data_IF_802681843373
#
_entry.id   IF_802681843373
#
_cell.length_a   1.000
_cell.length_b   1.000
_cell.length_c   1.000
_cell.angle_alpha   90.00
_cell.angle_beta   90.00
_cell.angle_gamma   90.00
#
_symmetry.space_group_name_H-M   'P 1'
#
loop_
_entity.id
_entity.type
_entity.pdbx_description
1 polymer ?
#
# COMPACT_ATOMS: atom_id res chain seq x y z
N UNK A 1 -84.60 16.33 10.41
CA UNK A 1 -85.02 17.47 9.54
C UNK A 1 -84.02 17.76 8.62
N UNK A 2 -84.03 17.23 6.98
CA UNK A 2 -84.29 18.17 6.17
C UNK A 2 -83.58 19.87 5.93
N UNK A 3 -82.50 19.23 4.79
CA UNK A 3 -82.73 19.62 3.37
C UNK A 3 -81.83 19.26 2.99
N UNK A 4 -82.04 18.54 1.52
CA UNK A 4 -81.13 18.94 0.42
C UNK A 4 -81.52 20.38 -0.49
N UNK A 5 -80.15 20.89 -0.88
CA UNK A 5 -80.46 21.38 -2.67
C UNK A 5 -78.88 21.50 -3.45
N UNK A 6 -79.54 21.25 -4.68
CA UNK A 6 -78.31 21.19 -5.43
C UNK A 6 -77.96 21.89 -6.43
N UNK A 7 -76.79 21.77 -7.54
CA UNK A 7 -76.52 22.64 -8.49
C UNK A 7 -75.64 23.50 -8.79
N UNK A 8 -74.57 23.77 -9.41
CA UNK A 8 -74.43 23.57 -10.80
C UNK A 8 -72.67 23.60 -11.11
N UNK A 9 -72.12 23.10 -12.53
CA UNK A 9 -71.12 23.67 -13.43
C UNK A 9 -71.04 24.76 -14.04
N UNK A 10 -69.87 25.09 -14.13
CA UNK A 10 -69.60 25.69 -15.09
C UNK A 10 -67.96 26.07 -15.10
N UNK A 11 -67.25 25.99 -16.19
CA UNK A 11 -66.33 25.70 -16.72
C UNK A 11 -65.71 26.85 -17.29
N UNK A 12 -64.54 27.25 -16.47
CA UNK A 12 -63.88 27.96 -17.65
C UNK A 12 -62.25 27.83 -17.01
N UNK A 13 -61.76 27.79 -17.89
CA UNK A 13 -59.89 27.55 -18.15
C UNK A 13 -59.75 28.95 -18.00
N UNK A 14 -58.63 29.40 -17.08
CA UNK A 14 -57.75 30.63 -16.87
C UNK A 14 -56.42 29.83 -16.67
N UNK A 15 -55.65 30.45 -17.58
CA UNK A 15 -53.88 30.60 -17.58
C UNK A 15 -53.32 31.34 -16.17
N UNK A 16 -52.77 30.46 -15.44
CA UNK A 16 -52.02 30.63 -14.23
C UNK A 16 -50.53 30.49 -14.37
N UNK A 17 -49.62 31.74 -14.48
CA UNK A 17 -48.55 31.58 -14.58
C UNK A 17 -48.00 31.88 -12.91
N UNK A 18 -46.93 30.78 -12.97
CA UNK A 18 -46.24 31.18 -11.48
C UNK A 18 -46.74 30.60 -10.21
N UNK A 19 -46.04 29.45 -9.68
CA UNK A 19 -45.60 29.47 -8.37
C UNK A 19 -44.67 28.29 -8.23
N UNK A 20 -43.07 28.47 -8.45
CA UNK A 20 -42.62 27.16 -8.28
C UNK A 20 -42.14 27.34 -6.72
N UNK A 21 -42.81 26.50 -5.61
CA UNK A 21 -41.92 26.98 -4.69
C UNK A 21 -42.32 25.06 -3.84
N UNK A 22 -41.19 24.46 -3.73
CA UNK A 22 -40.48 23.31 -2.80
C UNK A 22 -41.61 22.20 -2.83
N UNK A 23 -41.35 21.13 -2.92
CA UNK A 23 -40.83 19.63 -2.65
C UNK A 23 -39.30 19.13 -3.39
N UNK A 24 -38.10 19.48 -2.47
CA UNK A 24 -37.17 18.76 -3.02
C UNK A 24 -36.49 18.70 -2.08
N UNK A 25 -36.46 17.56 -0.84
CA UNK A 25 -35.39 17.58 -0.13
C UNK A 25 -35.44 16.49 0.46
N UNK A 26 -35.43 14.66 0.10
CA UNK A 26 -35.92 13.90 0.52
C UNK A 26 -35.26 12.51 -0.43
N UNK A 27 -34.73 13.50 -1.88
CA UNK A 27 -34.00 12.21 -3.14
C UNK A 27 -32.70 12.20 -3.41
N UNK A 28 -32.00 13.47 -2.44
CA UNK A 28 -30.33 13.37 -2.62
C UNK A 28 -29.78 12.96 -1.94
N UNK A 29 -30.30 12.38 -0.30
CA UNK A 29 -29.41 11.81 0.76
C UNK A 29 -29.19 9.53 0.82
N UNK A 30 -30.02 9.31 -0.85
CA UNK A 30 -29.88 8.14 -1.36
C UNK A 30 -29.10 8.06 -2.50
N UNK A 31 -28.52 8.81 -2.74
CA UNK A 31 -27.22 8.69 -4.18
C UNK A 31 -25.67 9.09 -3.68
N UNK A 32 -25.85 9.09 -2.06
CA UNK A 32 -24.08 9.59 -1.68
C UNK A 32 -23.82 8.22 -1.57
N UNK A 33 -24.79 6.86 -1.16
CA UNK A 33 -24.00 5.71 -0.58
C UNK A 33 -23.95 4.62 -1.81
N UNK A 34 -24.19 5.42 -3.09
CA UNK A 34 -23.58 4.59 -4.48
C UNK A 34 -22.32 5.61 -5.04
N UNK A 35 -21.18 5.08 -4.28
CA UNK A 35 -19.97 5.30 -5.20
C UNK A 35 -19.66 5.33 -6.08
N UNK A 36 -19.17 5.99 -7.01
CA UNK A 36 -18.84 5.07 -8.43
C UNK A 36 -18.06 4.43 -8.48
N UNK A 37 -18.59 3.41 -9.64
CA UNK A 37 -17.57 1.88 -9.57
C UNK A 37 -16.34 2.13 -9.92
N UNK A 38 -15.48 1.77 -9.40
CA UNK A 38 -14.20 1.64 -9.22
C UNK A 38 -13.78 1.97 -10.80
N UNK A 39 -13.11 3.02 -11.03
CA UNK A 39 -12.73 2.92 -12.71
C UNK A 39 -11.61 1.94 -13.47
N UNK A 40 -11.70 1.25 -12.54
CA UNK A 40 -10.50 0.10 -12.80
C UNK A 40 -10.71 -1.23 -12.37
N UNK A 41 -11.48 -2.35 -12.86
CA UNK A 41 -11.33 -3.66 -11.93
C UNK A 41 -10.24 -3.51 -11.29
N UNK A 42 -10.34 -4.20 -10.22
CA UNK A 42 -9.12 -4.43 -9.27
C UNK A 42 -8.39 -5.53 -9.60
N UNK A 43 -6.93 -5.44 -10.41
CA UNK A 43 -5.73 -5.73 -11.09
C UNK A 43 -5.61 -7.09 -9.45
N UNK A 44 -5.82 -7.98 -9.71
CA UNK A 44 -5.39 -9.23 -9.00
C UNK A 44 -3.93 -9.45 -9.33
N UNK A 45 -3.00 -8.90 -8.62
CA UNK A 45 -1.41 -9.61 -8.87
C UNK A 45 -1.48 -10.85 -8.65
N UNK A 46 -0.50 -11.94 -9.29
CA UNK A 46 0.28 -12.61 -9.19
C UNK A 46 1.77 -12.71 -9.46
N UNK A 47 2.53 -13.17 -8.33
CA UNK A 47 3.79 -13.57 -9.36
C UNK A 47 4.13 -14.56 -8.80
N UNK A 48 4.95 -15.46 -9.59
CA UNK A 48 5.90 -17.11 -9.09
C UNK A 48 7.11 -16.85 -8.57
N UNK A 49 7.13 -16.63 -7.07
CA UNK A 49 8.20 -16.49 -6.27
C UNK A 49 9.29 -17.99 -6.43
N UNK A 50 8.96 -18.58 -7.19
CA UNK A 50 9.74 -19.98 -7.62
C UNK A 50 10.50 -19.51 -8.38
N UNK A 51 10.15 -18.34 -9.54
CA UNK A 51 10.99 -17.98 -11.04
C UNK A 51 11.92 -16.93 -10.44
N UNK A 52 12.49 -16.80 -10.99
CA UNK A 52 13.94 -15.53 -10.32
C UNK A 52 13.41 -14.60 -11.66
N UNK A 53 12.96 -15.06 -12.63
CA UNK A 53 12.61 -13.83 -13.65
C UNK A 53 11.35 -13.29 -13.88
N UNK A 54 10.50 -13.99 -13.34
CA UNK A 54 8.92 -13.80 -13.09
C UNK A 54 9.05 -12.51 -11.93
N UNK A 55 9.84 -12.49 -10.86
CA UNK A 55 9.88 -11.93 -10.05
C UNK A 55 11.07 -10.63 -10.10
N UNK A 56 12.28 -10.54 -11.21
CA UNK A 56 12.47 -9.70 -11.61
C UNK A 56 11.47 -8.78 -12.24
N UNK A 57 11.03 -9.25 -13.33
CA UNK A 57 10.20 -8.48 -14.29
C UNK A 57 8.75 -7.50 -13.48
N UNK A 58 8.59 -8.85 -12.51
CA UNK A 58 7.58 -8.15 -11.57
C UNK A 58 8.12 -6.96 -10.51
N UNK A 59 9.09 -6.55 -10.24
CA UNK A 59 9.82 -5.80 -9.21
C UNK A 59 10.47 -4.53 -10.98
N UNK A 60 10.88 -5.45 -11.65
CA UNK A 60 11.37 -4.04 -12.59
C UNK A 60 10.24 -3.32 -13.24
N UNK A 61 8.58 -3.80 -13.44
CA UNK A 61 7.62 -3.33 -14.11
C UNK A 61 6.82 -2.84 -13.44
N UNK A 62 6.34 -3.47 -11.95
CA UNK A 62 5.36 -3.17 -11.36
C UNK A 62 5.67 -2.49 -10.25
N UNK A 63 6.65 -2.62 -8.87
CA UNK A 63 7.15 -1.98 -8.13
C UNK A 63 7.79 -0.64 -8.51
N UNK A 64 8.71 -0.77 -9.52
CA UNK A 64 9.30 0.68 -10.18
C UNK A 64 8.60 1.42 -10.93
N UNK A 65 7.31 0.98 -11.16
CA UNK A 65 6.15 1.92 -11.56
C UNK A 65 5.49 2.81 -10.32
N UNK A 66 5.54 2.85 -9.20
CA UNK A 66 5.05 3.25 -8.41
C UNK A 66 6.24 4.35 -7.96
N UNK A 67 7.11 4.34 -8.42
CA UNK A 67 8.23 5.36 -7.93
C UNK A 67 8.22 6.76 -8.50
N UNK A 68 8.48 7.79 -7.71
CA UNK A 68 8.74 8.97 -7.84
C UNK A 68 7.44 9.91 -8.74
N UNK A 69 5.97 9.08 -8.40
CA UNK A 69 4.64 9.60 -8.75
C UNK A 69 4.68 10.78 -8.05
N UNK A 70 4.39 12.26 -8.32
CA UNK A 70 3.96 13.06 -8.29
C UNK A 70 2.51 13.05 -7.11
N UNK A 71 3.11 13.90 -6.08
CA UNK A 71 1.93 14.00 -5.10
C UNK A 71 0.72 15.04 -5.00
N UNK A 72 1.01 16.06 -5.97
CA UNK A 72 0.29 17.16 -6.36
C UNK A 72 -0.96 17.31 -5.78
N UNK A 73 -0.85 17.85 -4.35
CA UNK A 73 -1.74 17.98 -2.69
C UNK A 73 -2.34 19.53 -3.19
N UNK A 74 -3.87 19.36 -3.16
CA UNK A 74 -3.62 20.51 -3.80
C UNK A 74 -4.11 22.32 -3.17
N UNK A 75 -4.02 21.80 -1.38
CA UNK A 75 -4.28 22.77 -0.21
C UNK A 75 -2.72 23.33 0.46
N UNK A 76 -3.51 24.01 1.54
CA UNK A 76 -1.83 24.62 2.60
C UNK A 76 -2.00 24.21 3.63
N UNK A 77 -1.56 23.93 4.87
CA UNK A 77 -1.77 23.41 6.11
C UNK A 77 -2.01 24.33 6.98
N UNK A 78 -1.96 25.54 6.48
CA UNK A 78 -2.44 26.44 7.76
C UNK A 78 -4.21 27.10 7.39
N UNK A 79 -4.71 26.72 6.35
CA UNK A 79 -6.00 26.62 6.04
C UNK A 79 -6.76 25.62 6.98
N UNK A 80 -6.28 24.35 7.65
CA UNK A 80 -6.68 23.27 8.12
C UNK A 80 -7.18 22.83 7.27
N UNK A 81 -7.73 23.00 5.84
CA UNK A 81 -8.40 21.84 4.45
C UNK A 81 -6.94 20.84 4.25
N UNK A 82 -8.11 19.73 4.07
CA UNK A 82 -6.93 18.52 4.21
C UNK A 82 -6.45 18.15 2.42
N UNK A 83 -7.43 18.92 1.87
CA UNK A 83 -7.22 18.71 0.66
C UNK A 83 -7.31 17.46 -0.53
N UNK A 84 -6.51 17.34 -1.26
CA UNK A 84 -6.80 15.78 -1.76
C UNK A 84 -5.82 16.26 -2.69
N UNK A 85 -5.14 14.56 -3.22
CA UNK A 85 -4.04 13.99 -4.27
C UNK A 85 -4.41 13.96 -5.18
N UNK A 86 -3.19 13.61 -6.15
CA UNK A 86 -3.26 13.18 -7.40
C UNK A 86 -3.85 12.27 -7.51
N UNK A 87 -4.57 11.50 -8.59
CA UNK A 87 -5.21 10.03 -8.45
C UNK A 87 -4.18 9.51 -8.61
N UNK A 88 -3.13 9.59 -9.87
CA UNK A 88 -2.30 8.52 -9.60
C UNK A 88 -1.21 8.59 -8.84
N UNK A 89 -1.29 8.92 -7.38
CA UNK A 89 -0.71 8.84 -6.46
C UNK A 89 -1.36 7.69 -6.08
N UNK A 90 -2.58 7.30 -5.79
CA UNK A 90 -3.65 7.20 -5.19
C UNK A 90 -3.51 5.59 -5.64
N UNK A 91 -3.80 5.85 -7.23
CA UNK A 91 -3.28 4.40 -7.87
C UNK A 91 -1.60 3.65 -7.75
N UNK A 92 -0.54 5.09 -7.26
CA UNK A 92 0.34 4.41 -7.27
C UNK A 92 0.83 3.70 -6.14
N UNK A 93 -0.21 4.29 -4.53
CA UNK A 93 -0.27 3.47 -3.61
C UNK A 93 -0.67 2.43 -3.57
N UNK A 94 -1.71 2.26 -3.98
CA UNK A 94 -2.50 0.85 -4.15
C UNK A 94 -1.56 -0.27 -5.32
N UNK A 95 -0.75 0.33 -6.08
CA UNK A 95 0.08 -0.38 -6.90
C UNK A 95 1.01 -1.13 -6.19
N UNK A 96 1.50 -0.16 -5.45
CA UNK A 96 2.78 -0.94 -4.10
C UNK A 96 2.32 -2.01 -3.43
N UNK A 97 0.87 -1.48 -2.68
CA UNK A 97 0.22 -2.46 -1.44
C UNK A 97 0.34 -3.89 -2.21
N UNK A 98 -0.08 -3.88 -3.66
CA UNK A 98 -0.46 -5.22 -4.22
C UNK A 98 0.38 -5.74 -4.67
N UNK A 99 1.67 -5.00 -4.90
CA UNK A 99 2.77 -5.86 -5.25
C UNK A 99 3.81 -6.38 -3.82
N UNK A 100 3.75 -6.37 -2.92
CA UNK A 100 3.91 -6.66 -2.06
C UNK A 100 3.29 -7.68 -1.00
N UNK A 101 2.05 -7.74 -1.09
CA UNK A 101 0.92 -8.57 -0.77
C UNK A 101 0.96 -10.09 -2.33
N UNK A 102 1.63 -9.40 -3.07
CA UNK A 102 1.42 -10.64 -4.25
C UNK A 102 2.64 -11.27 -4.15
N UNK A 103 3.81 -11.09 -4.06
CA UNK A 103 5.03 -11.71 -3.32
C UNK A 103 4.75 -12.40 -2.08
N UNK A 104 3.77 -11.98 -0.98
CA UNK A 104 3.20 -12.82 -0.05
C UNK A 104 2.72 -14.18 -0.66
N UNK A 105 1.90 -13.59 -1.62
CA UNK A 105 0.52 -14.77 -2.31
C UNK A 105 -0.58 -14.94 -1.59
N UNK A 106 -0.57 -14.01 -0.99
CA UNK A 106 -1.88 -13.08 -0.27
C UNK A 106 -2.83 -12.56 -1.42
N UNK A 107 -4.43 -12.19 -0.83
CA UNK A 107 -5.06 -11.56 -2.58
C UNK A 107 -4.71 -10.37 -2.78
N UNK A 108 -3.82 -10.03 -3.78
CA UNK A 108 -3.63 -8.61 -4.00
C UNK A 108 -4.03 -7.97 -5.02
N UNK A 109 -5.35 -7.50 -4.50
CA UNK A 109 -6.47 -6.90 -5.52
C UNK A 109 -6.77 -6.09 -4.46
N UNK A 110 -6.38 -5.41 -3.38
CA UNK A 110 -7.04 -4.41 -2.62
C UNK A 110 -7.60 -3.13 -3.10
N UNK A 111 -8.65 -2.38 -2.93
CA UNK A 111 -9.10 -1.18 -3.26
C UNK A 111 -8.80 -0.11 -2.75
N UNK A 112 -8.49 0.97 -3.15
CA UNK A 112 -8.66 2.20 -2.36
C UNK A 112 -10.02 2.67 -2.26
N UNK A 113 -10.39 2.95 -0.94
CA UNK A 113 -12.43 3.74 -0.90
C UNK A 113 -11.98 5.12 -0.85
N UNK A 114 -12.87 5.78 -1.95
CA UNK A 114 -12.92 7.23 -1.79
C UNK A 114 -13.13 8.07 -0.53
N UNK A 115 -14.31 7.13 0.18
CA UNK A 115 -14.22 7.61 1.93
C UNK A 115 -12.77 7.33 2.80
N UNK A 116 -12.68 6.30 2.48
CA UNK A 116 -11.22 6.17 3.51
C UNK A 116 -9.66 7.32 3.30
N UNK A 117 -9.86 7.52 1.56
CA UNK A 117 -8.94 8.06 1.59
C UNK A 117 -9.42 10.09 1.60
N UNK A 118 -10.83 10.36 2.34
CA UNK A 118 -10.90 11.48 2.31
C UNK A 118 -10.78 11.86 3.99
N UNK A 119 -10.90 10.72 4.58
CA UNK A 119 -10.54 10.46 5.91
C UNK A 119 -8.80 10.33 6.20
N UNK A 120 -8.33 9.47 5.84
CA UNK A 120 -6.93 9.57 5.87
C UNK A 120 -6.42 10.79 5.64
N UNK A 121 -6.11 11.58 4.53
CA UNK A 121 -5.89 12.90 4.63
C UNK A 121 -6.46 14.03 5.69
N UNK A 122 -7.46 13.95 5.78
CA UNK A 122 -7.71 14.61 7.11
C UNK A 122 -6.67 13.85 8.68
N UNK A 123 -6.27 12.88 8.25
CA UNK A 123 -5.62 12.03 9.49
C UNK A 123 -4.30 12.63 9.28
N UNK A 124 -3.79 12.64 8.10
CA UNK A 124 -2.21 13.16 7.60
C UNK A 124 -2.33 14.40 8.12
N UNK A 125 -2.66 15.19 7.60
CA UNK A 125 -2.60 16.64 7.66
C UNK A 125 -2.84 16.81 9.74
N UNK A 126 -3.36 16.25 10.03
CA UNK A 126 -3.36 16.33 11.36
C UNK A 126 -2.01 15.99 11.87
N UNK A 127 -1.63 15.20 11.39
CA UNK A 127 -0.23 14.12 12.28
C UNK A 127 1.03 15.41 11.40
N UNK A 128 0.70 16.01 10.15
CA UNK A 128 1.91 16.83 9.85
C UNK A 128 2.14 17.81 10.35
N UNK A 129 0.90 18.72 10.65
CA UNK A 129 1.27 20.23 11.64
C UNK A 129 1.23 19.62 12.47
N UNK A 130 0.96 18.94 13.59
CA UNK A 130 1.36 18.64 14.97
C UNK A 130 2.98 18.23 15.33
N UNK A 131 3.74 17.97 13.86
CA UNK A 131 4.50 17.11 13.62
C UNK A 131 4.94 16.07 15.03
N UNK A 132 3.70 15.04 14.53
CA UNK A 132 3.43 14.24 16.03
C UNK A 132 2.95 13.65 15.18
N UNK A 133 2.75 11.84 15.99
CA UNK A 133 2.13 10.74 15.58
C UNK A 133 1.39 10.27 16.75
N UNK A 134 -0.17 9.68 16.30
CA UNK A 134 -0.78 9.36 17.55
C UNK A 134 -2.36 8.62 17.00
N UNK A 135 -2.34 7.43 17.04
CA UNK A 135 -3.46 6.40 16.61
C UNK A 135 -5.20 6.73 17.90
N UNK A 136 -4.41 8.10 18.57
CA UNK A 136 -5.83 8.12 19.78
C UNK A 136 -5.72 9.97 19.18
N UNK A 137 -5.47 10.40 18.42
CA UNK A 137 -5.04 12.61 18.33
C UNK A 137 -6.14 12.64 19.43
N UNK A 138 -5.80 13.66 20.23
CA UNK A 138 -6.49 14.29 20.92
C UNK A 138 -7.55 15.52 20.56
N UNK A 139 -8.28 16.26 21.06
CA UNK A 139 -9.36 16.93 20.15
C UNK A 139 -8.77 18.37 19.94
N UNK A 140 -7.37 18.84 21.19
CA UNK A 140 -6.54 20.07 21.49
C UNK A 140 -5.56 19.83 20.49
N UNK A 141 -5.77 19.18 18.99
CA UNK A 141 -4.74 18.88 18.11
C UNK A 141 -5.01 20.40 16.98
N UNK A 142 -4.05 20.84 16.66
CA UNK A 142 -4.47 21.62 15.53
C UNK A 142 -4.84 20.93 14.28
N UNK A 143 -6.04 21.77 13.57
CA UNK A 143 -6.58 20.89 12.37
C UNK A 143 -7.50 19.63 13.08
N UNK A 144 -7.26 19.41 14.17
CA UNK A 144 -8.40 18.37 14.69
C UNK A 144 -9.55 18.02 13.92
N UNK A 145 -10.19 16.97 13.54
CA UNK A 145 -11.07 16.40 12.63
C UNK A 145 -11.73 14.82 13.59
N UNK A 146 -13.02 15.10 13.99
CA UNK A 146 -13.18 13.33 14.56
C UNK A 146 -13.24 12.20 12.99
N UNK A 147 -13.18 12.88 12.13
CA UNK A 147 -13.06 12.01 10.95
C UNK A 147 -11.83 11.47 10.68
N UNK A 148 -10.70 12.74 10.93
CA UNK A 148 -8.84 12.52 10.81
C UNK A 148 -8.52 11.32 12.15
N UNK A 149 -9.35 11.54 13.30
CA UNK A 149 -9.05 11.06 14.35
C UNK A 149 -9.66 9.38 14.50
N UNK A 150 -10.52 9.05 13.79
CA UNK A 150 -10.90 8.17 13.53
C UNK A 150 -9.93 7.21 12.25
N UNK A 151 -9.55 7.88 11.50
CA UNK A 151 -8.25 7.38 10.13
C UNK A 151 -7.40 6.96 11.45
N UNK A 152 -7.21 7.79 12.14
CA UNK A 152 -5.25 7.61 12.77
C UNK A 152 -5.98 6.52 13.21
N UNK A 153 -6.69 6.04 14.57
CA UNK A 153 -6.95 4.55 14.99
C UNK A 153 -7.38 3.96 14.01
N UNK A 154 -7.31 3.58 12.89
CA UNK A 154 -7.55 2.82 12.08
C UNK A 154 -6.47 2.40 10.90
N UNK A 155 -5.37 3.20 10.94
CA UNK A 155 -4.59 3.24 10.09
C UNK A 155 -2.80 2.84 10.40
N UNK A 156 -2.00 2.04 9.68
CA UNK A 156 -1.07 2.84 9.66
C UNK A 156 -0.69 4.08 9.67
N UNK A 157 0.83 5.15 10.44
CA UNK A 157 0.83 6.62 10.35
C UNK A 157 2.52 6.43 9.92
N UNK A 158 2.56 7.73 9.42
CA UNK A 158 4.11 7.70 8.86
C UNK A 158 4.02 9.30 9.01
N UNK A 159 5.50 9.79 9.88
CA UNK A 159 5.75 10.88 9.27
C UNK A 159 7.49 10.68 8.88
N UNK A 160 7.57 12.11 7.81
CA UNK A 160 9.11 11.69 7.37
C UNK A 160 8.78 11.01 5.80
N UNK A 161 7.54 9.98 5.68
CA UNK A 161 7.38 9.80 4.36
C UNK A 161 6.12 9.54 4.01
N UNK A 162 5.91 9.87 2.43
CA UNK A 162 4.40 9.89 1.64
C UNK A 162 4.65 8.72 0.83
N UNK A 163 3.06 8.73 0.10
CA UNK A 163 2.68 7.86 -1.00
C UNK A 163 3.79 6.52 -1.14
N UNK A 164 4.13 5.84 -2.02
CA UNK A 164 4.08 4.60 -2.20
C UNK A 164 5.68 4.18 -1.17
N UNK A 165 6.16 5.21 -1.07
CA UNK A 165 7.64 5.23 -0.03
C UNK A 165 7.01 5.17 1.42
N UNK A 166 6.19 5.73 1.85
CA UNK A 166 5.62 5.15 3.27
C UNK A 166 4.90 3.96 2.91
N UNK A 167 4.47 3.38 2.13
CA UNK A 167 4.31 1.41 2.15
C UNK A 167 5.00 0.87 2.30
N UNK A 168 6.65 1.20 1.71
CA UNK A 168 7.92 0.87 1.78
C UNK A 168 8.67 1.22 3.20
N UNK A 169 8.60 1.82 3.79
CA UNK A 169 8.94 2.27 4.91
C UNK A 169 7.88 1.75 5.87
N UNK A 170 6.63 1.23 5.93
CA UNK A 170 5.51 0.42 6.61
C UNK A 170 6.27 -1.43 6.08
N UNK A 171 6.78 -1.45 5.28
CA UNK A 171 7.25 -3.11 5.08
C UNK A 171 8.59 -3.29 5.58
N UNK A 172 9.27 -2.35 5.50
CA UNK A 172 10.64 -2.38 6.45
C UNK A 172 10.37 -2.05 7.54
N UNK A 173 9.54 -1.50 8.26
CA UNK A 173 9.32 -1.41 9.48
C UNK A 173 10.50 -0.60 10.40
N UNK A 174 11.01 0.00 10.14
CA UNK A 174 12.34 0.84 10.88
C UNK A 174 11.84 1.45 12.17
N UNK A 175 12.87 1.46 13.63
CA UNK A 175 12.53 2.51 14.42
C UNK A 175 12.66 1.36 15.88
N UNK A 176 13.20 2.11 16.67
CA UNK A 176 12.87 1.44 18.20
C UNK A 176 11.96 0.78 18.70
N UNK A 177 10.72 2.26 17.90
CA UNK A 177 9.55 1.34 18.39
C UNK A 177 8.32 0.69 17.37
N UNK A 178 8.95 0.44 16.73
CA UNK A 178 8.47 -0.90 15.84
C UNK A 178 8.79 -1.90 15.90
N UNK A 179 9.61 -2.50 16.66
CA UNK A 179 10.06 -4.22 16.85
C UNK A 179 9.01 -4.95 16.84
N UNK A 180 7.52 -4.86 16.92
CA UNK A 180 6.59 -5.63 16.97
C UNK A 180 6.02 -6.05 14.83
N UNK A 181 6.82 -5.46 14.29
CA UNK A 181 6.54 -4.97 12.26
C UNK A 181 5.00 -4.96 12.18
N UNK A 182 4.57 -4.06 12.62
CA UNK A 182 2.83 -3.87 13.22
C UNK A 182 2.35 -2.82 12.15
N UNK A 183 3.21 -2.40 11.12
CA UNK A 183 2.61 -1.72 10.33
C UNK A 183 2.85 -3.02 8.90
N UNK A 184 3.83 -3.69 9.14
CA UNK A 184 3.69 -4.79 7.86
C UNK A 184 3.06 -5.93 8.20
N UNK A 185 2.60 -6.16 9.37
CA UNK A 185 1.73 -6.99 9.46
C UNK A 185 0.26 -6.60 9.28
N UNK A 186 -0.43 -5.17 8.83
CA UNK A 186 -1.59 -4.86 8.60
C UNK A 186 -1.42 -4.83 6.90
N UNK A 187 -0.50 -4.11 6.15
CA UNK A 187 -0.24 -4.39 4.62
C UNK A 187 -0.02 -5.90 4.09
N UNK A 188 0.09 -6.39 5.11
CA UNK A 188 0.04 -8.23 5.07
C UNK A 188 -1.41 -8.56 5.35
N UNK A 189 -2.01 -8.48 5.98
CA UNK A 189 -3.62 -8.92 6.46
C UNK A 189 -3.87 -9.74 5.16
N UNK A 190 -4.29 -10.98 5.14
CA UNK A 190 -4.70 -11.80 4.05
C UNK A 190 -6.28 -10.99 3.79
N UNK A 191 -7.36 -10.51 5.01
CA UNK A 191 -8.44 -10.24 4.88
C UNK A 191 -8.93 -9.25 4.55
N UNK A 192 -7.66 -8.34 4.21
CA UNK A 192 -8.15 -6.76 4.10
C UNK A 192 -8.39 -6.65 2.79
N UNK A 193 -9.32 -6.37 1.86
CA UNK A 193 -10.19 -5.67 0.49
C UNK A 193 -10.04 -4.25 0.33
N UNK A 194 -10.51 -3.49 1.03
CA UNK A 194 -10.36 -2.25 1.11
C UNK A 194 -9.68 -1.45 1.92
N UNK A 195 -9.04 -0.12 1.40
CA UNK A 195 -7.50 0.61 2.13
C UNK A 195 -8.56 2.01 2.05
N UNK A 196 -7.56 2.82 2.41
CA UNK A 196 -7.70 4.15 1.94
C UNK A 196 -6.07 4.81 2.24
N UNK A 197 -5.85 6.00 1.44
CA UNK A 197 -4.79 6.97 1.67
C UNK A 197 -4.62 7.98 1.67
N UNK A 198 -3.68 8.83 2.54
CA UNK A 198 -4.01 10.29 2.40
C UNK A 198 -2.50 10.85 2.79
N UNK A 199 -2.24 11.90 1.96
CA UNK A 199 -0.46 12.19 2.00
C UNK A 199 -0.49 13.53 1.90
N UNK A 200 0.87 14.24 2.65
CA UNK A 200 0.64 15.29 2.56
C UNK A 200 2.13 15.57 2.19
N UNK A 201 3.08 16.26 1.39
CA UNK A 201 4.47 16.27 1.00
C UNK A 201 5.25 17.00 2.51
N UNK A 202 6.36 16.41 2.63
CA UNK A 202 7.51 17.51 3.00
C UNK A 202 7.28 19.03 2.52
N UNK A 203 7.42 20.01 3.30
CA UNK A 203 7.87 20.98 3.15
C UNK A 203 9.03 21.61 3.62
N UNK A 204 9.97 23.02 3.45
CA UNK A 204 10.22 23.52 4.69
C UNK A 204 10.15 23.44 6.25
N UNK A 205 9.07 23.59 6.47
CA UNK A 205 8.86 23.84 8.13
C UNK A 205 8.50 22.29 8.90
N UNK A 206 7.88 21.75 7.75
CA UNK A 206 6.35 20.75 7.95
C UNK A 206 6.95 18.78 7.24
N UNK A 207 7.09 18.34 7.83
CA UNK A 207 7.85 16.87 7.70
C UNK A 207 6.37 16.04 6.48
N UNK A 208 6.42 15.30 5.83
CA UNK A 208 5.82 14.44 4.81
C UNK A 208 5.24 13.59 5.90
N UNK A 209 3.40 13.26 5.67
CA UNK A 209 2.56 12.52 6.44
C UNK A 209 1.89 11.42 5.66
N UNK A 210 2.01 10.52 5.89
CA UNK A 210 0.99 9.16 5.17
C UNK A 210 -0.11 8.79 6.71
N UNK A 211 -1.14 8.34 6.00
CA UNK A 211 -1.79 7.97 6.62
C UNK A 211 -2.43 7.03 5.71
N UNK A 212 -2.59 5.12 6.00
CA UNK A 212 -3.15 4.23 4.71
C UNK A 212 -4.49 3.69 6.22
N UNK A 213 -5.67 3.88 5.85
CA UNK A 213 -6.21 2.91 6.29
C UNK A 213 -6.67 1.49 6.16
N UNK A 214 -5.91 1.24 7.47
CA UNK A 214 -5.66 -1.02 7.11
C UNK A 214 -7.32 -1.28 7.97
N UNK A 215 -7.99 -1.04 8.72
CA UNK A 215 -9.56 -2.00 9.10
C UNK A 215 -10.35 -1.70 8.57
N UNK A 216 -10.71 -2.63 7.58
CA UNK A 216 -12.22 -2.85 6.54
C UNK A 216 -12.66 -3.80 7.56
N UNK A 217 -14.17 -3.75 6.70
CA UNK A 217 -15.01 -4.42 7.21
C UNK A 217 -14.61 -6.14 7.45
N UNK A 218 -13.69 -6.51 6.84
CA UNK A 218 -13.11 -7.78 6.66
C UNK A 218 -12.55 -8.28 7.83
N UNK A 219 -12.09 -7.35 8.66
CA UNK A 219 -11.41 -6.93 10.06
C UNK A 219 -11.59 -8.29 10.66
N UNK A 220 -10.67 -9.28 11.25
CA UNK A 220 -11.28 -10.71 12.17
C UNK A 220 -12.41 -11.65 11.19
N UNK A 221 -12.05 -11.21 10.03
CA UNK A 221 -13.39 -12.47 9.03
C UNK A 221 -12.43 -13.52 8.24
N UNK A 222 -13.27 -14.24 7.64
CA UNK A 222 -12.86 -15.46 7.55
C UNK A 222 -11.10 -15.29 6.59
N UNK A 223 -10.28 -15.90 7.19
CA UNK A 223 -8.74 -15.85 6.50
C UNK A 223 -9.24 -16.40 4.90
N UNK A 224 -8.88 -15.55 3.80
CA UNK A 224 -8.96 -16.32 2.74
C UNK A 224 -7.77 -17.33 2.74
N UNK A 225 -7.68 -17.91 1.27
CA UNK A 225 -6.78 -18.80 0.84
C UNK A 225 -5.71 -17.81 0.64
N UNK A 226 -4.59 -18.39 1.09
CA UNK A 226 -3.34 -17.66 0.24
C UNK A 226 -1.94 -19.27 -0.22
N UNK A 227 -0.96 -18.64 -0.94
CA UNK A 227 -0.06 -19.29 -1.93
C UNK A 227 0.86 -20.50 -0.60
N UNK A 228 0.80 -19.67 0.87
CA UNK A 228 1.50 -20.44 2.05
C UNK A 228 0.63 -20.63 2.58
N UNK A 229 0.94 -21.19 3.93
CA UNK A 229 -0.47 -21.25 4.80
C UNK A 229 0.22 -20.30 6.16
N UNK A 230 1.19 -19.59 5.89
CA UNK A 230 1.90 -18.63 6.82
C UNK A 230 1.79 -17.13 5.63
N UNK A 231 2.02 -15.94 6.44
CA UNK A 231 2.50 -14.58 5.74
C UNK A 231 3.57 -14.72 6.28
N UNK A 232 4.46 -14.38 5.66
CA UNK A 232 6.47 -13.61 5.94
C UNK A 232 6.63 -12.63 5.49
N UNK A 233 7.89 -12.20 5.55
CA UNK A 233 8.68 -11.50 5.18
C UNK A 233 9.90 -11.13 5.28
N UNK A 234 11.13 -11.66 4.17
CA UNK A 234 10.85 -11.42 3.16
C UNK A 234 9.43 -13.36 2.56
N UNK A 235 9.23 -13.38 1.51
CA UNK A 235 8.16 -14.70 1.19
C UNK A 235 9.20 -15.95 0.88
N UNK A 236 8.85 -16.84 1.01
CA UNK A 236 9.20 -18.21 0.44
C UNK A 236 9.59 -17.70 -1.43
N UNK A 237 10.87 -18.46 -1.72
CA UNK A 237 11.57 -17.97 -2.94
C UNK A 237 12.19 -16.86 -3.60
N UNK A 238 12.23 -16.10 -4.68
CA UNK A 238 13.17 -15.34 -5.44
C UNK A 238 12.75 -14.19 -4.65
N UNK A 239 13.44 -12.81 -4.39
CA UNK A 239 13.05 -11.92 -3.43
C UNK A 239 14.73 -11.03 -3.98
N UNK A 240 14.14 -9.66 -4.84
CA UNK A 240 14.73 -8.49 -4.73
C UNK A 240 15.61 -7.95 -3.69
N UNK A 241 16.62 -8.08 -3.86
CA UNK A 241 17.42 -7.03 -2.30
C UNK A 241 17.11 -5.80 -1.99
N UNK A 242 16.66 -4.60 -2.76
CA UNK A 242 16.58 -3.42 -2.57
C UNK A 242 14.95 -3.34 -1.39
N UNK A 243 14.26 -5.03 -1.46
CA UNK A 243 13.26 -4.60 -0.97
C UNK A 243 12.80 -5.91 0.56
N UNK A 244 14.38 -6.49 0.52
CA UNK A 244 14.79 -7.01 1.95
C UNK A 244 15.46 -6.09 2.90
N UNK A 245 14.61 -6.44 3.99
CA UNK A 245 14.94 -5.41 5.10
C UNK A 245 15.40 -6.19 6.35
N UNK A 246 16.10 -4.85 7.85
CA UNK A 246 16.72 -5.90 8.62
C UNK A 246 15.96 -6.90 9.24
N UNK A 247 14.52 -6.62 9.50
CA UNK A 247 13.19 -7.13 10.65
C UNK A 247 12.98 -8.38 9.76
N UNK A 248 12.68 -9.58 9.78
CA UNK A 248 12.07 -10.72 9.30
C UNK A 248 10.84 -11.30 10.08
N UNK A 249 9.89 -11.28 9.28
CA UNK A 249 8.67 -11.52 9.88
C UNK A 249 8.27 -13.02 9.64
N UNK A 250 7.51 -14.00 9.99
CA UNK A 250 6.97 -14.80 9.98
C UNK A 250 5.57 -14.74 10.94
N UNK A 251 4.08 -14.50 10.34
CA UNK A 251 3.12 -14.98 10.89
C UNK A 251 1.98 -16.11 10.70
N UNK A 252 1.42 -16.66 11.55
CA UNK A 252 0.35 -17.73 11.28
C UNK A 252 -0.44 -17.57 12.16
N UNK A 253 -2.11 -17.42 11.70
CA UNK A 253 -3.72 -17.13 12.14
C UNK A 253 -3.60 -18.43 13.49
N UNK A 254 -3.56 -17.19 14.63
CA UNK A 254 -4.13 -17.84 16.00
C UNK A 254 -3.00 -18.40 16.55
N UNK A 255 -1.58 -18.34 15.99
CA UNK A 255 -0.46 -19.19 16.77
C UNK A 255 0.16 -18.78 17.92
N UNK A 256 0.89 -19.69 18.51
CA UNK A 256 1.32 -18.70 20.09
C UNK A 256 2.99 -19.27 19.63
N UNK A 257 3.86 -18.06 19.75
CA UNK A 257 4.84 -18.24 19.92
C UNK A 257 5.77 -18.57 21.16
N UNK A 258 5.09 -18.11 22.02
CA UNK A 258 6.10 -17.76 23.30
C UNK A 258 6.87 -19.12 23.49
N UNK A 259 7.16 -19.97 23.23
CA UNK A 259 8.14 -21.36 23.03
C UNK A 259 8.94 -21.34 21.18
N UNK A 260 8.65 -20.87 20.36
CA UNK A 260 9.41 -20.87 19.03
C UNK A 260 10.35 -20.23 19.19
N UNK A 261 11.19 -21.22 17.81
CA UNK A 261 12.54 -20.28 17.82
C UNK A 261 12.53 -20.82 16.86
N UNK A 262 13.84 -19.78 16.36
CA UNK A 262 14.35 -19.20 14.74
C UNK A 262 15.62 -19.72 14.95
N UNK A 263 16.10 -20.58 13.49
CA UNK A 263 17.64 -19.91 13.04
C UNK A 263 17.57 -20.58 11.43
N UNK A 264 18.56 -19.39 10.31
CA UNK A 264 18.32 -19.18 10.05
C UNK A 264 20.11 -19.23 9.27
N UNK A 265 20.18 -19.27 7.81
CA UNK A 265 21.81 -19.61 7.40
C UNK A 265 21.67 -19.27 6.03
N UNK A 266 22.91 -18.67 5.60
CA UNK A 266 23.11 -18.29 4.31
C UNK A 266 24.35 -19.17 3.45
N UNK A 267 23.91 -19.82 2.65
CA UNK A 267 24.56 -20.76 2.15
C UNK A 267 24.82 -21.74 2.77
N UNK A 268 24.51 -22.28 4.22
CA UNK A 268 24.98 -23.53 4.49
C UNK A 268 25.63 -22.84 5.89
N UNK A 269 25.83 -21.74 5.86
CA UNK A 269 26.62 -20.70 7.22
C UNK A 269 25.72 -20.39 8.24
N UNK A 270 25.43 -20.90 9.26
CA UNK A 270 24.66 -20.16 10.47
C UNK A 270 24.38 -19.27 10.74
N UNK A 271 23.29 -18.11 10.69
CA UNK A 271 23.37 -16.48 11.10
C UNK A 271 22.65 -16.13 12.07
N UNK A 272 23.66 -15.12 12.80
CA UNK A 272 23.02 -14.39 14.32
C UNK A 272 21.98 -13.53 13.89
N UNK A 273 20.85 -13.92 14.73
CA UNK A 273 19.75 -13.43 14.71
C UNK A 273 19.40 -12.94 16.14
N UNK A 274 18.61 -11.97 16.29
CA UNK A 274 18.21 -11.02 17.28
C UNK A 274 16.61 -11.37 17.43
N UNK A 275 16.02 -12.49 18.40
CA UNK A 275 15.20 -12.53 18.15
C UNK A 275 14.03 -10.83 18.75
N UNK A 276 13.05 -10.17 18.18
CA UNK A 276 12.07 -9.37 19.15
C UNK A 276 11.20 -9.98 20.02
N UNK A 277 10.83 -8.88 21.24
CA UNK A 277 9.82 -9.49 21.85
C UNK A 277 8.47 -9.59 21.30
N UNK A 278 7.68 -10.79 21.52
CA UNK A 278 6.50 -11.00 21.02
C UNK A 278 5.44 -9.75 21.42
N UNK A 279 4.47 -9.25 20.60
CA UNK A 279 3.43 -8.55 20.49
C UNK A 279 1.76 -8.69 19.66
N UNK A 280 1.33 -9.13 20.83
CA UNK A 280 -0.43 -9.57 20.13
C UNK A 280 -0.86 -8.57 19.79
N UNK A 281 -2.31 -8.75 19.48
CA UNK A 281 -3.30 -7.55 19.19
C UNK A 281 -3.15 -6.87 18.11
N UNK A 282 -1.99 -7.20 16.71
CA UNK A 282 -2.20 -6.88 15.94
C UNK A 282 -1.68 -7.58 14.44
N UNK A 283 -2.80 -7.41 13.24
CA UNK A 283 -3.02 -8.51 12.16
C UNK A 283 -2.69 -9.82 13.06
N UNK A 284 -1.99 -10.59 12.14
CA UNK A 284 -1.99 -12.23 12.61
C UNK A 284 -1.20 -11.82 13.31
N UNK A 285 -1.32 -13.20 14.39
CA UNK A 285 -0.20 -13.48 15.30
C UNK A 285 0.85 -13.43 14.54
N UNK A 286 2.75 -12.94 14.65
CA UNK A 286 3.58 -12.72 13.95
C UNK A 286 4.96 -12.77 15.60
N UNK A 287 6.20 -13.77 14.57
CA UNK A 287 7.05 -13.69 15.11
C UNK A 287 7.85 -12.61 14.03
N UNK A 288 9.12 -11.94 15.11
CA UNK A 288 9.94 -10.97 14.33
C UNK A 288 11.29 -11.38 14.49
N UNK A 289 12.70 -10.69 13.85
CA UNK A 289 13.79 -11.42 13.54
C UNK A 289 14.46 -10.25 13.68
N UNK A 290 15.67 -10.08 13.60
CA UNK A 290 16.52 -8.74 13.11
C UNK A 290 17.67 -10.19 12.87
N UNK A 291 18.11 -9.95 11.25
CA UNK A 291 19.09 -10.68 10.96
C UNK A 291 20.21 -10.17 11.03
N UNK A 292 21.50 -10.53 10.77
CA UNK A 292 22.96 -10.45 10.87
C UNK A 292 23.56 -9.35 11.76
N UNK A 293 23.10 -9.35 12.85
CA UNK A 293 22.73 -7.64 13.21
C UNK A 293 22.74 -6.42 12.99
N UNK A 294 21.74 -6.50 11.94
CA UNK A 294 21.58 -4.78 10.85
C UNK A 294 20.87 -3.78 11.91
N UNK A 295 21.69 -2.75 11.96
CA UNK A 295 20.77 -1.64 12.29
C UNK A 295 18.94 -1.60 11.67
N UNK A 296 18.38 -2.44 12.59
CA UNK A 296 16.67 -2.10 12.28
C UNK A 296 15.81 -0.96 12.57
N UNK A 297 16.39 -0.21 12.84
CA UNK A 297 15.97 1.58 13.66
C UNK A 297 16.02 2.85 12.86
N UNK A 298 17.34 2.41 12.03
CA UNK A 298 17.56 3.08 10.82
C UNK A 298 17.03 3.03 9.68
N UNK A 299 16.11 3.79 9.10
CA UNK A 299 15.38 4.19 7.77
C UNK A 299 16.67 3.79 6.76
N UNK A 300 17.76 4.30 6.89
CA UNK A 300 18.94 3.89 6.07
C UNK A 300 19.39 2.55 5.85
N UNK A 301 19.15 1.79 6.82
CA UNK A 301 19.95 0.66 6.79
C UNK A 301 19.10 -0.35 5.81
N UNK A 302 20.27 -0.73 4.57
CA UNK A 302 19.71 -1.35 3.34
C UNK A 302 20.63 -3.13 3.71
N UNK A 303 19.68 -4.03 3.10
CA UNK A 303 20.22 -5.61 3.19
C UNK A 303 21.34 -5.29 2.32
N UNK A 304 22.22 -6.53 1.95
CA UNK A 304 23.24 -6.80 1.62
C UNK A 304 22.98 -7.15 0.03
N UNK A 305 23.69 -6.32 -1.09
CA UNK A 305 23.79 -6.53 -2.39
C UNK A 305 23.95 -7.71 -2.97
N UNK A 306 23.79 -8.74 -3.24
CA UNK A 306 24.67 -9.94 -3.55
C UNK A 306 25.54 -9.81 -4.81
N UNK A 307 26.20 -10.72 -4.69
CA UNK A 307 27.02 -10.72 -6.01
C UNK A 307 26.62 -12.24 -6.60
N UNK A 308 25.73 -12.78 -6.22
CA UNK A 308 25.23 -14.12 -7.10
C UNK A 308 24.34 -14.13 -5.79
N UNK A 309 22.70 -14.47 -6.81
CA UNK A 309 21.80 -15.31 -5.91
C UNK A 309 22.34 -16.24 -4.69
N UNK A 310 21.87 -15.68 -3.06
CA UNK A 310 21.89 -15.97 -2.08
C UNK A 310 20.74 -16.58 -1.23
N UNK A 311 21.19 -17.91 -0.96
CA UNK A 311 19.73 -18.85 -0.66
C UNK A 311 19.84 -18.37 1.25
N UNK A 312 18.89 -18.09 1.64
CA UNK A 312 18.73 -18.05 2.78
C UNK A 312 17.65 -19.10 3.39
N UNK A 313 18.04 -20.59 4.27
CA UNK A 313 17.61 -21.10 4.98
C UNK A 313 16.85 -20.84 6.17
N UNK A 314 15.64 -20.70 6.57
CA UNK A 314 14.59 -20.32 7.57
C UNK A 314 13.98 -21.14 8.26
N UNK A 315 14.17 -21.68 9.44
CA UNK A 315 13.40 -22.46 9.97
C UNK A 315 12.89 -22.24 11.35
N UNK A 316 11.56 -22.12 11.22
CA UNK A 316 11.06 -21.81 12.83
C UNK A 316 10.60 -22.99 13.11
N UNK A 317 10.77 -23.34 14.58
CA UNK A 317 10.56 -24.48 15.43
C UNK A 317 9.62 -24.02 15.97
N UNK A 318 9.17 -25.22 17.23
CA UNK A 318 7.97 -24.92 18.02
C UNK A 318 7.02 -23.95 17.77
N UNK A 319 6.49 -23.85 16.96
CA UNK A 319 5.06 -23.14 16.74
C UNK A 319 3.76 -23.56 17.00
N UNK A 320 3.29 -23.26 18.12
CA UNK A 320 1.94 -23.85 19.21
C UNK A 320 0.89 -23.42 18.12
N UNK A 321 -0.08 -24.20 17.56
CA UNK A 321 -1.38 -24.19 17.03
C UNK A 321 -2.19 -24.99 17.66
N UNK A 322 -3.04 -24.48 18.08
CA UNK A 322 -4.03 -25.37 18.82
C UNK A 322 -3.33 -26.27 19.82
N UNK A 323 -2.29 -26.35 19.95
CA UNK A 323 -1.77 -26.96 21.04
C UNK A 323 -0.73 -27.55 20.43
N UNK A 324 -0.82 -27.68 19.30
CA UNK A 324 0.16 -28.84 18.71
C UNK A 324 1.29 -28.20 17.85
N UNK A 325 2.33 -28.96 18.45
CA UNK A 325 3.89 -27.69 17.97
C UNK A 325 4.09 -28.43 16.71
N UNK A 326 4.75 -27.53 15.85
CA UNK A 326 4.81 -27.44 13.96
C UNK A 326 5.96 -26.82 13.93
N UNK A 327 7.19 -27.46 12.44
CA UNK A 327 8.14 -26.69 12.68
C UNK A 327 7.79 -26.32 10.67
N UNK A 328 8.61 -25.13 10.37
CA UNK A 328 8.02 -24.81 9.01
C UNK A 328 9.82 -24.28 8.78
N UNK A 329 10.21 -24.67 7.42
CA UNK A 329 11.45 -24.24 7.15
C UNK A 329 11.01 -23.96 5.27
N UNK A 330 11.68 -22.90 5.17
CA UNK A 330 11.59 -22.70 3.84
C UNK A 330 12.73 -21.85 3.45
N UNK A 331 13.13 -21.17 2.03
CA UNK A 331 14.47 -20.64 1.55
C UNK A 331 13.44 -19.28 1.38
N UNK A 332 14.44 -18.48 1.38
CA UNK A 332 14.59 -17.03 0.74
C UNK A 332 15.57 -17.02 -0.23
N UNK A 333 15.50 -16.89 -1.46
CA UNK A 333 16.78 -16.47 -2.92
C UNK A 333 16.85 -14.96 -3.08
N UNK A 334 17.72 -14.38 -2.39
CA UNK A 334 17.89 -12.94 -2.56
C UNK A 334 18.84 -13.17 -4.06
N UNK A 335 18.31 -11.84 -4.79
CA UNK A 335 19.23 -11.54 -5.90
C UNK A 335 19.29 -10.14 -6.28
N UNK A 336 20.17 -9.97 -7.42
CA UNK A 336 20.19 -8.33 -7.80
C UNK A 336 19.16 -8.52 -8.99
N UNK A 337 18.09 -7.62 -8.96
CA UNK A 337 17.10 -7.26 -10.00
C UNK A 337 17.80 -6.47 -10.86
N UNK A 338 18.64 -5.80 -10.98
CA UNK A 338 19.19 -5.04 -12.13
C UNK A 338 20.05 -6.14 -13.18
N UNK A 339 20.17 -7.78 -12.59
CA UNK A 339 20.90 -8.65 -13.32
C UNK A 339 19.91 -9.96 -13.94
N UNK A 340 19.74 -9.89 -14.94
CA UNK A 340 19.09 -11.15 -15.83
C UNK A 340 19.69 -12.15 -15.29
N UNK A 341 18.68 -12.89 -15.37
CA UNK A 341 19.02 -14.56 -14.50
C UNK A 341 19.68 -15.70 -15.35
N UNK A 342 19.76 -16.72 -15.45
CA UNK A 342 20.36 -18.18 -16.38
C UNK A 342 19.11 -18.14 -17.39
N UNK A 343 17.44 -17.79 -16.51
CA UNK A 343 16.18 -18.61 -17.41
C UNK A 343 15.61 -16.82 -18.36
N UNK A 344 16.50 -15.94 -18.16
CA UNK A 344 16.07 -14.99 -18.58
C UNK A 344 16.29 -15.02 -20.36
N UNK A 345 15.06 -14.90 -20.75
CA UNK A 345 14.63 -15.27 -22.48
C UNK A 345 14.45 -13.41 -23.14
N UNK A 346 15.32 -13.03 -23.63
CA UNK A 346 15.33 -11.56 -24.24
C UNK A 346 14.31 -11.36 -25.67
N UNK A 347 13.26 -10.73 -25.60
CA UNK A 347 12.36 -10.20 -26.20
C UNK A 347 12.72 -10.58 -27.60
N UNK A 348 12.70 -10.94 -28.72
CA UNK A 348 12.49 -11.15 -29.96
C UNK A 348 11.62 -10.20 -30.69
N UNK A 349 11.99 -8.78 -30.70
CA UNK A 349 11.69 -7.94 -31.52
C UNK A 349 11.25 -8.18 -32.64
N UNK A 350 10.29 -7.86 -33.77
CA UNK A 350 10.63 -8.14 -35.18
C UNK A 350 9.24 -7.16 -35.87
N UNK A 351 9.76 -6.26 -36.63
CA UNK A 351 8.81 -5.54 -37.08
C UNK A 351 9.46 -4.39 -38.26
N UNK A 352 9.00 -3.53 -38.84
CA UNK A 352 9.60 -2.65 -40.07
C UNK A 352 10.61 -2.03 -39.40
N UNK A 353 11.88 -2.11 -39.30
CA UNK A 353 12.34 -0.57 -39.20
C UNK A 353 12.38 0.25 -39.31
N UNK A 354 11.08 1.31 -38.44
CA UNK A 354 10.61 2.82 -38.70
C UNK A 354 11.49 3.66 -38.07
N UNK A 355 12.69 3.68 -37.74
CA UNK A 355 13.61 4.36 -37.52
C UNK A 355 13.61 5.21 -38.85
N UNK A 356 12.73 6.42 -39.23
CA UNK A 356 13.06 7.47 -40.16
C UNK A 356 14.18 7.77 -39.53
N UNK A 357 15.73 7.23 -40.34
CA UNK A 357 17.10 8.24 -40.44
C UNK A 357 16.21 10.08 -40.66
N UNK A 358 15.92 11.15 -39.79
CA UNK A 358 15.83 11.98 -40.05
C UNK A 358 17.61 12.47 -41.23
N UNK A 359 17.47 12.85 -42.45
CA UNK A 359 18.48 12.91 -42.81
C UNK A 359 19.19 14.17 -42.06
N UNK A 360 20.87 13.99 -42.37
CA UNK A 360 21.27 14.67 -41.55
C UNK A 360 21.91 15.41 -42.56
N UNK A 361 21.15 16.63 -42.53
CA UNK A 361 21.42 17.44 -43.06
C UNK A 361 22.94 17.78 -43.66
N UNK A 362 23.03 17.97 -45.05
CA UNK A 362 24.03 17.79 -45.61
C UNK A 362 24.41 19.33 -45.69
N UNK A 363 25.46 19.37 -45.16
CA UNK A 363 26.55 20.71 -45.06
C UNK A 363 26.36 21.25 -46.25
N UNK A 364 26.20 22.71 -46.89
CA UNK A 364 26.19 23.27 -47.76
C UNK A 364 27.69 23.62 -48.25
N UNK A 365 28.25 23.19 -49.33
CA UNK A 365 29.67 23.11 -49.64
C UNK A 365 29.67 24.78 -49.99
N UNK A 366 30.43 25.50 -50.24
CA UNK A 366 30.97 26.87 -50.49
C UNK A 366 30.76 26.88 -52.02
N UNK A 367 30.46 27.78 -52.67
CA UNK A 367 31.09 27.97 -54.35
C UNK A 367 31.69 28.63 -54.62
N UNK A 368 32.82 28.18 -54.87
CA UNK A 368 33.82 28.80 -55.69
C UNK A 368 33.85 30.03 -57.12
N UNK A 369 33.64 31.05 -57.00
CA UNK A 369 33.57 31.88 -57.81
C UNK A 369 35.18 32.41 -58.31
N UNK A 370 35.32 31.71 -59.29
CA UNK A 370 36.09 32.06 -60.73
C UNK A 370 35.27 33.06 -61.78
N UNK A 371 35.81 33.96 -61.50
CA UNK A 371 35.82 34.89 -62.55
C UNK A 371 35.47 36.72 -62.07
#
# INVERSE_FOLDING_TARGET
MLTETFLSVRTTRIILLGLVLFQGSLFADRIRELGEPPRNPAISFAVNTGSREDVRGFFNTIYRASDGVAILWTWDRASCTPGTTAQELRDAVALRINFFRAMEGIPASIVLSNLYNVKDQQAALMMTVNRSLSHAPPPSWICYTADGAEAAGKSNLALGDAGPDAISGYIQDYGANNTAAGHRRWILYPQTKTMGTGDIPESDTDFAANATWILDANFGGARPATRDEFVSWPPPGYVPYPIVHPRWSFAYPNANFSGATVSMSSNGVSMALRLEAFAGDIGENTLVWVTANLDADDSRTTFFRPSADTVYAVTVRNVNIGGTLRDFTYNVTVFDPAIPGPDYLPPVISGPDNRRRLPMDANPAHPVHTH
#
